data_IF_394565552027
#
_entry.id   IF_394565552027
#
_cell.length_a   1.000
_cell.length_b   1.000
_cell.length_c   1.000
_cell.angle_alpha   90.00
_cell.angle_beta   90.00
_cell.angle_gamma   90.00
#
_symmetry.space_group_name_H-M   'P 1'
#
loop_
_entity.id
_entity.type
_entity.pdbx_description
1 polymer ?
#
# COMPACT_ATOMS: atom_id res chain seq x y z
N UNK A 1 -19.50 -6.62 12.44
CA UNK A 1 -18.58 -6.17 13.39
C UNK A 1 -18.66 -4.34 13.44
N UNK A 2 -19.08 -3.60 14.19
CA UNK A 2 -18.89 -2.23 14.29
C UNK A 2 -17.49 -1.92 13.88
N UNK A 3 -17.57 -1.30 13.00
CA UNK A 3 -16.12 -0.07 12.83
C UNK A 3 -16.25 0.40 14.07
N UNK A 4 -15.69 0.15 15.12
CA UNK A 4 -14.79 1.20 15.76
C UNK A 4 -14.59 2.22 14.50
N UNK A 5 -14.43 3.63 15.10
CA UNK A 5 -14.58 4.73 14.18
C UNK A 5 -12.86 5.22 14.40
N UNK A 6 -11.92 4.24 13.73
CA UNK A 6 -10.75 4.58 13.77
C UNK A 6 -10.49 5.80 12.89
N UNK A 7 -10.04 6.43 13.13
CA UNK A 7 -9.36 8.16 12.51
C UNK A 7 -8.56 7.83 11.90
N UNK A 8 -8.57 7.56 10.28
CA UNK A 8 -7.36 7.26 9.43
C UNK A 8 -6.67 8.61 9.30
N UNK A 9 -5.41 8.63 9.11
CA UNK A 9 -4.53 9.64 8.95
C UNK A 9 -4.16 9.87 7.33
N UNK A 10 -4.90 11.04 6.92
CA UNK A 10 -4.53 11.55 5.37
C UNK A 10 -3.34 12.37 5.18
N UNK A 11 -2.51 11.30 4.46
CA UNK A 11 -0.83 12.03 3.96
C UNK A 11 -0.52 12.76 2.85
N UNK A 12 -1.02 13.92 2.52
CA UNK A 12 -0.84 14.95 1.22
C UNK A 12 0.36 15.59 1.73
N UNK A 13 0.60 15.40 3.15
CA UNK A 13 2.38 16.65 2.55
C UNK A 13 3.22 15.54 3.27
N UNK A 14 4.92 16.17 2.92
CA UNK A 14 6.00 15.61 3.46
C UNK A 14 5.83 15.35 4.29
N UNK A 15 5.83 16.00 5.26
CA UNK A 15 6.00 16.30 6.90
C UNK A 15 4.70 15.05 7.49
N UNK A 16 3.85 15.07 6.71
CA UNK A 16 2.87 13.46 7.08
C UNK A 16 3.41 12.58 6.56
N UNK A 17 4.16 12.26 5.53
CA UNK A 17 4.61 11.05 4.81
C UNK A 17 6.12 10.61 5.49
N UNK A 18 6.34 11.74 6.15
CA UNK A 18 7.71 11.87 6.76
C UNK A 18 7.28 10.77 8.52
N UNK A 19 6.20 10.91 9.03
CA UNK A 19 5.25 10.63 10.06
C UNK A 19 4.77 9.27 9.64
N UNK A 20 4.06 9.26 8.78
CA UNK A 20 3.80 8.01 8.86
C UNK A 20 5.03 7.05 8.49
N UNK A 21 6.03 7.37 7.55
CA UNK A 21 7.31 6.61 7.95
C UNK A 21 7.58 6.09 8.88
N UNK A 22 7.91 6.71 10.14
CA UNK A 22 8.70 6.58 11.19
C UNK A 22 7.58 5.40 11.86
N UNK A 23 6.14 5.74 11.51
CA UNK A 23 5.30 4.25 12.37
C UNK A 23 5.44 3.21 11.34
N UNK A 24 5.84 3.18 10.41
CA UNK A 24 5.33 1.88 9.22
C UNK A 24 6.52 1.67 9.38
N UNK A 25 8.06 1.91 9.42
CA UNK A 25 9.31 1.11 9.82
C UNK A 25 9.52 0.27 10.86
N UNK A 26 8.41 0.44 11.80
CA UNK A 26 8.46 -0.37 13.36
C UNK A 26 7.24 -1.32 13.24
N UNK A 27 7.14 -1.45 11.75
CA UNK A 27 5.70 -2.85 11.95
C UNK A 27 6.64 -4.04 11.81
N UNK A 28 6.29 -5.17 12.22
CA UNK A 28 6.53 -6.47 11.54
C UNK A 28 5.82 -6.96 10.11
N UNK A 29 4.78 -6.01 10.11
CA UNK A 29 3.56 -6.20 8.95
C UNK A 29 3.14 -4.70 8.68
N UNK A 30 2.72 -4.66 7.49
CA UNK A 30 2.22 -3.69 6.63
C UNK A 30 0.69 -4.15 5.21
N UNK A 31 -0.41 -3.70 5.64
CA UNK A 31 -1.11 -4.09 4.47
C UNK A 31 -0.84 -2.99 3.15
N UNK A 32 -1.03 -3.16 2.38
CA UNK A 32 -0.89 -2.45 1.12
C UNK A 32 -2.09 -2.36 -0.23
N UNK A 33 -2.98 -1.55 -0.32
CA UNK A 33 -3.82 -1.74 -1.45
C UNK A 33 -3.73 -0.41 -2.55
N UNK A 34 -3.93 -0.14 -3.56
CA UNK A 34 -3.33 1.41 -4.74
C UNK A 34 -4.92 1.16 -5.74
N UNK A 35 -5.12 2.52 -5.69
CA UNK A 35 -6.50 2.66 -6.87
C UNK A 35 -5.66 3.39 -8.21
N UNK A 36 -6.13 3.00 -8.92
CA UNK A 36 -5.32 3.62 -10.37
C UNK A 36 -6.65 4.24 -11.19
N UNK A 37 -6.32 5.37 -12.16
CA UNK A 37 -7.32 5.95 -12.86
C UNK A 37 -6.72 5.93 -14.35
N UNK A 38 -7.50 5.17 -15.01
CA UNK A 38 -7.10 5.00 -16.40
C UNK A 38 -7.36 5.51 -17.80
N UNK A 39 -8.85 6.18 -17.23
CA UNK A 39 -9.67 7.08 -18.35
C UNK A 39 -8.69 8.10 -19.04
N UNK A 40 -8.14 9.00 -18.26
CA UNK A 40 -7.68 10.04 -18.59
C UNK A 40 -6.26 10.39 -18.52
N UNK A 41 -5.88 9.40 -18.73
CA UNK A 41 -4.12 8.96 -18.59
C UNK A 41 -4.13 7.67 -19.99
N UNK A 42 -2.95 8.51 -20.48
CA UNK A 42 -2.45 6.84 -21.50
C UNK A 42 -1.45 6.30 -20.88
N UNK A 43 -0.91 6.91 -20.11
CA UNK A 43 0.50 6.00 -19.05
C UNK A 43 -0.26 5.19 -18.10
N UNK A 44 -1.56 5.76 -17.60
CA UNK A 44 -2.67 5.83 -16.12
C UNK A 44 -1.45 6.66 -15.11
N UNK A 45 -2.25 6.32 -13.71
CA UNK A 45 -1.56 6.67 -12.73
C UNK A 45 -2.26 6.40 -11.62
N UNK A 46 -1.54 6.04 -10.59
CA UNK A 46 -2.09 5.54 -8.67
C UNK A 46 -2.37 7.12 -8.19
N UNK A 47 -3.75 6.84 -7.97
CA UNK A 47 -4.58 8.26 -7.57
C UNK A 47 -4.22 8.00 -5.96
N UNK A 48 -4.19 6.80 -5.19
CA UNK A 48 -4.29 6.39 -3.76
C UNK A 48 -3.66 5.33 -3.29
N UNK A 49 -2.96 5.52 -2.36
CA UNK A 49 -2.23 4.38 -1.81
C UNK A 49 -2.98 4.60 -0.61
N UNK A 50 -3.66 3.12 -0.14
CA UNK A 50 -3.69 2.65 1.39
C UNK A 50 -2.62 1.97 1.77
N UNK A 51 -2.41 2.14 3.19
CA UNK A 51 -1.54 1.70 3.86
C UNK A 51 -1.92 1.57 5.28
N UNK A 52 -1.91 0.06 5.87
CA UNK A 52 -1.98 0.14 7.17
C UNK A 52 -1.48 -0.79 7.94
N UNK A 53 -1.50 -0.11 9.65
CA UNK A 53 -0.81 -0.51 10.22
C UNK A 53 -1.91 -1.64 11.39
N UNK A 54 -1.21 -2.14 12.54
CA UNK A 54 -2.14 -3.02 13.08
C UNK A 54 -3.14 -2.01 14.22
N UNK A 55 -2.68 -0.62 14.22
CA UNK A 55 -3.54 0.75 14.85
C UNK A 55 -3.75 1.46 14.04
N UNK A 56 -3.55 1.50 12.84
CA UNK A 56 -3.58 3.23 12.04
C UNK A 56 -3.82 2.69 10.81
N UNK A 57 -4.55 3.25 9.74
CA UNK A 57 -4.85 3.06 8.74
C UNK A 57 -4.16 4.77 8.40
N UNK A 58 -3.71 4.29 6.99
CA UNK A 58 -3.18 5.82 6.14
C UNK A 58 -3.41 5.71 4.66
N UNK A 59 -4.14 6.33 4.70
CA UNK A 59 -5.11 7.15 3.12
C UNK A 59 -3.69 8.26 2.31
N UNK A 60 -3.14 8.39 1.53
CA UNK A 60 -2.03 8.61 0.95
C UNK A 60 -2.64 9.03 -0.04
N UNK A 61 -1.83 10.14 -0.75
CA UNK A 61 -2.62 11.09 -2.01
C UNK A 61 -1.14 11.25 -2.64
N UNK A 62 -0.75 10.05 -3.41
CA UNK A 62 0.48 10.40 -4.07
C UNK A 62 0.60 11.49 -4.90
N UNK A 63 -0.19 12.37 -5.47
CA UNK A 63 -0.30 13.24 -6.73
C UNK A 63 0.60 14.55 -6.03
N UNK A 64 0.59 14.91 -5.11
CA UNK A 64 1.16 16.03 -4.97
C UNK A 64 2.79 15.20 -4.06
N UNK A 65 2.93 14.28 -4.09
CA UNK A 65 3.87 13.36 -3.23
C UNK A 65 4.62 12.30 -4.19
N UNK A 66 4.37 12.63 -5.48
CA UNK A 66 5.17 11.56 -6.34
C UNK A 66 6.86 11.38 -5.88
N UNK A 67 7.56 13.01 -6.15
CA UNK A 67 8.95 12.90 -6.45
C UNK A 67 9.00 12.38 -4.79
N UNK A 68 8.35 12.13 -3.68
CA UNK A 68 9.18 11.63 -2.62
C UNK A 68 8.62 10.21 -2.03
N UNK A 69 7.77 9.88 -2.59
CA UNK A 69 7.68 8.30 -2.20
C UNK A 69 8.36 7.17 -2.46
N UNK A 70 9.08 7.59 -3.00
CA UNK A 70 10.53 6.71 -3.38
C UNK A 70 10.99 6.33 -1.88
N UNK A 71 10.76 7.30 -0.92
CA UNK A 71 10.94 6.96 0.56
C UNK A 71 10.37 5.56 0.92
N UNK A 72 9.09 5.22 0.55
CA UNK A 72 8.61 4.29 1.33
C UNK A 72 9.54 3.04 0.94
N UNK A 73 10.41 2.80 -0.02
CA UNK A 73 11.70 1.75 -0.37
C UNK A 73 12.25 1.24 1.09
N UNK A 74 12.38 1.45 2.14
CA UNK A 74 13.15 1.42 3.32
C UNK A 74 12.09 0.71 4.15
N UNK A 75 10.69 1.00 3.66
CA UNK A 75 10.01 -0.64 4.26
C UNK A 75 9.33 -1.34 3.11
N UNK A 76 9.50 -1.14 1.75
CA UNK A 76 8.73 -2.04 1.19
C UNK A 76 9.69 -2.95 0.62
N UNK A 77 11.12 -2.65 0.91
CA UNK A 77 12.25 -4.19 0.52
C UNK A 77 12.81 -4.34 1.34
N UNK A 78 12.17 -3.91 2.49
CA UNK A 78 12.60 -5.02 4.07
C UNK A 78 12.14 -5.97 4.08
N UNK A 79 12.83 -7.52 3.87
CA UNK A 79 12.60 -8.35 3.85
C UNK A 79 12.22 -8.86 5.47
N UNK A 80 12.42 -7.92 6.66
CA UNK A 80 11.72 -7.76 7.94
C UNK A 80 10.36 -8.10 8.61
N UNK A 81 9.83 -7.27 7.14
CA UNK A 81 8.57 -6.63 7.39
C UNK A 81 7.88 -7.39 6.18
N UNK A 82 6.38 -7.94 6.47
CA UNK A 82 6.01 -8.40 5.60
C UNK A 82 4.70 -7.48 4.82
N UNK A 83 4.86 -7.73 3.80
CA UNK A 83 3.43 -6.76 3.29
C UNK A 83 2.61 -7.40 2.81
N UNK A 84 1.62 -6.98 3.51
CA UNK A 84 0.59 -7.80 2.99
C UNK A 84 -0.67 -7.46 1.85
N UNK A 85 -0.72 -8.37 0.87
CA UNK A 85 -1.94 -7.63 -0.29
C UNK A 85 -2.74 -8.36 -0.99
N UNK A 86 -3.18 -8.36 -1.54
CA UNK A 86 -4.74 -8.82 -2.17
C UNK A 86 -4.61 -8.36 -3.69
N UNK A 87 -4.35 -9.57 -4.10
CA UNK A 87 -4.34 -10.19 -5.74
C UNK A 87 -3.06 -8.99 -6.29
N UNK A 88 -1.97 -8.70 -5.52
CA UNK A 88 -0.82 -7.61 -5.83
C UNK A 88 -0.28 -7.59 -7.10
N UNK A 89 -0.62 -8.04 -8.34
CA UNK A 89 0.07 -8.41 -9.35
C UNK A 89 -0.19 -7.09 -10.15
N UNK A 90 -0.87 -6.83 -10.18
CA UNK A 90 -1.08 -5.19 -10.94
C UNK A 90 -0.51 -4.10 -9.97
N UNK A 91 -0.33 -4.33 -8.59
CA UNK A 91 -0.34 -3.47 -7.42
C UNK A 91 1.60 -3.12 -7.43
N UNK A 92 2.02 -4.31 -7.79
CA UNK A 92 3.23 -4.12 -8.16
C UNK A 92 3.61 -3.38 -8.84
N UNK A 93 3.07 -3.85 -10.28
CA UNK A 93 3.84 -2.92 -11.80
C UNK A 93 3.68 -1.52 -11.55
N UNK A 94 2.46 -1.42 -10.68
CA UNK A 94 1.96 0.37 -10.24
C UNK A 94 2.91 0.90 -9.60
N UNK A 95 3.49 0.80 -8.68
CA UNK A 95 4.20 0.88 -7.37
C UNK A 95 5.47 1.48 -8.75
N UNK A 96 5.84 -0.04 -9.30
CA UNK A 96 7.17 0.34 -9.84
C UNK A 96 6.95 1.75 -10.94
N UNK A 97 6.42 1.55 -11.75
CA UNK A 97 6.02 2.06 -12.88
C UNK A 97 5.76 3.79 -12.23
N UNK A 98 4.88 3.88 -11.59
CA UNK A 98 4.64 5.36 -10.95
C UNK A 98 5.42 6.36 -10.14
N UNK A 99 6.42 5.21 -9.23
CA UNK A 99 7.00 5.63 -7.92
C UNK A 99 8.47 4.89 -8.23
N UNK A 100 8.86 4.45 -8.76
CA UNK A 100 10.01 3.54 -8.78
C UNK A 100 10.14 2.14 -7.20
N UNK A 101 8.55 2.73 -7.22
CA UNK A 101 9.18 1.30 -4.89
C UNK A 101 9.11 -0.05 -5.94
N UNK A 102 9.73 -0.46 -4.90
CA UNK A 102 9.26 -2.05 -5.13
C UNK A 102 9.45 -2.71 -3.88
N UNK A 103 8.42 -4.19 -3.71
CA UNK A 103 8.29 -5.00 -2.71
C UNK A 103 9.01 -6.19 -2.69
N UNK A 104 9.50 -6.50 -1.46
CA UNK A 104 10.12 -7.57 -1.24
C UNK A 104 9.25 -8.38 0.05
N UNK A 105 9.32 -9.47 0.29
CA UNK A 105 8.58 -10.24 1.32
C UNK A 105 6.89 -9.88 0.75
N UNK A 106 6.20 -10.42 0.39
CA UNK A 106 5.43 -9.90 -0.10
C UNK A 106 4.05 -11.64 0.26
N UNK A 107 3.07 -10.89 1.01
CA UNK A 107 2.11 -12.35 1.56
C UNK A 107 0.74 -12.13 0.38
N UNK A 108 0.00 -12.33 -0.35
CA UNK A 108 -1.03 -12.32 -1.09
C UNK A 108 -1.93 -13.06 -0.77
N UNK A 109 -3.19 -12.69 -0.09
CA UNK A 109 -4.22 -13.25 0.49
C UNK A 109 -5.14 -13.64 -0.95
N UNK A 110 -5.26 -13.03 -1.81
CA UNK A 110 -5.80 -13.88 -2.85
C UNK A 110 -4.92 -15.40 -3.35
N UNK A 111 -3.73 -15.29 -3.15
CA UNK A 111 -3.41 -16.59 -3.42
C UNK A 111 -3.24 -17.33 -2.60
N UNK A 112 -3.36 -17.13 -0.76
CA UNK A 112 -3.13 -17.56 -0.04
C UNK A 112 -5.31 -18.45 0.20
N UNK A 113 -5.61 -17.58 -0.26
CA UNK A 113 -7.26 -18.08 -0.44
C UNK A 113 -7.22 -19.22 -1.27
N UNK A 114 -6.70 -19.32 -2.25
CA UNK A 114 -6.90 -20.17 -3.65
C UNK A 114 -6.05 -21.73 -2.64
N UNK A 115 -5.02 -21.55 -2.41
CA UNK A 115 -4.55 -22.65 -1.54
C UNK A 115 -5.24 -23.34 -0.13
N UNK A 116 -5.93 -22.56 -0.05
CA UNK A 116 -6.91 -22.74 1.40
C UNK A 116 -8.29 -23.15 1.04
N UNK A 117 -8.83 -23.37 -0.85
CA UNK A 117 -10.03 -23.71 -1.40
C UNK A 117 -10.90 -22.70 -0.49
N UNK A 118 -10.66 -21.06 -0.29
CA UNK A 118 -12.20 -20.49 -0.44
C UNK A 118 -12.70 -20.23 -1.34
N UNK A 119 -14.32 -20.64 -1.17
CA UNK A 119 -15.41 -20.04 -2.07
C UNK A 119 -15.22 -19.06 -3.04
N UNK A 120 -14.90 -17.82 -2.61
CA UNK A 120 -14.90 -16.71 -3.03
C UNK A 120 -13.93 -15.28 -2.42
N UNK A 121 -13.11 -14.94 -3.01
CA UNK A 121 -12.51 -13.69 -2.40
C UNK A 121 -11.57 -12.62 -3.96
N UNK A 122 -13.20 -12.85 -4.51
CA UNK A 122 -12.39 -12.58 -6.18
C UNK A 122 -13.23 -10.80 -5.74
N UNK A 123 -12.75 -9.76 -5.84
CA UNK A 123 -13.16 -8.34 -5.90
C UNK A 123 -13.02 -8.30 -6.74
#
# INVERSE_FOLDING_TARGET
ERFIENDYKYVDTSSRLKQMLKDIENQSEISVDSERHTYRSYKRYTCLLQISTRTTDYIVDPLPLKSELHALDNVFTNAKVVKILHDAAFDVEWLQNDFGLYVVNIFDTFQASRELNLSSLIF
#
